data_IF_401882220325
#
_entry.id   IF_401882220325
#
_cell.length_a   1.000
_cell.length_b   1.000
_cell.length_c   1.000
_cell.angle_alpha   90.00
_cell.angle_beta   90.00
_cell.angle_gamma   90.00
#
_symmetry.space_group_name_H-M   'P 1'
#
loop_
_entity.id
_entity.type
_entity.pdbx_description
1 polymer ?
#
# COMPACT_ATOMS: atom_id res chain seq x y z
N UNK A 1 -18.70 9.90 -29.57
CA UNK A 1 -19.41 10.14 -28.47
C UNK A 1 -18.73 11.32 -27.72
N UNK A 2 -18.95 12.15 -27.06
CA UNK A 2 -18.32 12.95 -26.14
C UNK A 2 -18.03 12.27 -24.94
N UNK A 3 -16.76 12.69 -24.10
CA UNK A 3 -16.23 11.86 -23.12
C UNK A 3 -16.93 12.76 -22.17
N UNK A 4 -17.51 11.96 -21.32
CA UNK A 4 -18.31 12.41 -19.99
C UNK A 4 -17.11 12.19 -19.06
N UNK A 5 -16.66 14.39 -19.30
CA UNK A 5 -15.90 14.50 -18.40
C UNK A 5 -16.22 15.61 -17.45
N UNK A 6 -17.80 16.01 -17.13
CA UNK A 6 -18.13 16.79 -16.10
C UNK A 6 -17.61 16.68 -14.74
N UNK A 7 -17.30 15.30 -14.02
CA UNK A 7 -17.27 14.73 -13.02
C UNK A 7 -15.94 14.80 -12.64
N UNK A 8 -14.96 14.66 -13.56
CA UNK A 8 -13.64 14.58 -13.58
C UNK A 8 -12.58 15.90 -13.49
N UNK A 9 -13.57 17.22 -13.60
CA UNK A 9 -12.91 18.01 -13.93
C UNK A 9 -12.87 19.57 -12.25
N UNK A 10 -12.89 18.19 -11.24
CA UNK A 10 -13.75 18.45 -9.93
C UNK A 10 -12.05 18.87 -9.74
N UNK A 11 -11.62 20.41 -9.60
CA UNK A 11 -10.17 20.52 -9.00
C UNK A 11 -9.81 20.20 -7.60
N UNK A 12 -8.70 19.07 -7.74
CA UNK A 12 -8.36 18.74 -5.97
C UNK A 12 -6.93 19.77 -5.63
N UNK A 13 -7.66 19.63 -4.36
CA UNK A 13 -6.58 20.62 -3.65
C UNK A 13 -5.26 19.99 -3.76
N UNK A 14 -4.43 20.68 -3.56
CA UNK A 14 -2.91 20.07 -3.25
C UNK A 14 -2.91 18.55 -2.19
N UNK A 15 -3.26 18.47 -0.99
CA UNK A 15 -3.56 17.83 -0.32
C UNK A 15 -4.11 16.74 -0.86
N UNK A 16 -5.33 16.57 -1.52
CA UNK A 16 -5.83 15.39 -1.95
C UNK A 16 -5.50 14.96 -3.37
N UNK A 17 -4.18 15.86 -4.14
CA UNK A 17 -3.56 15.47 -4.71
C UNK A 17 -2.54 14.11 -4.59
N UNK A 18 -1.56 14.74 -2.93
CA UNK A 18 -1.05 14.22 -2.43
C UNK A 18 -1.47 12.59 -1.85
N UNK A 19 -2.61 13.09 -1.52
CA UNK A 19 -3.29 11.41 -0.64
C UNK A 19 -3.73 10.48 -1.88
N UNK A 20 -4.11 10.79 -3.38
CA UNK A 20 -4.68 10.07 -3.94
C UNK A 20 -3.75 9.53 -5.28
N UNK A 21 -3.04 10.60 -4.99
CA UNK A 21 -1.54 9.56 -6.19
C UNK A 21 -1.21 8.82 -6.17
N UNK A 22 -1.20 7.62 -6.84
CA UNK A 22 -0.46 6.39 -6.81
C UNK A 22 1.13 6.79 -6.96
N UNK A 23 1.88 6.08 -6.40
CA UNK A 23 3.73 6.26 -6.75
C UNK A 23 4.23 6.41 -8.32
N UNK A 24 3.48 5.76 -8.92
CA UNK A 24 3.75 5.97 -10.97
C UNK A 24 3.54 7.59 -10.94
N UNK A 25 2.77 8.33 -10.54
CA UNK A 25 2.27 9.80 -10.56
C UNK A 25 2.91 10.78 -9.51
N UNK A 26 3.50 9.71 -8.42
CA UNK A 26 4.09 11.03 -7.03
C UNK A 26 5.43 11.11 -7.55
N UNK A 27 5.75 9.82 -7.80
CA UNK A 27 7.55 9.28 -8.20
C UNK A 27 7.58 8.36 -8.90
N UNK A 28 7.46 8.82 -10.26
CA UNK A 28 7.75 7.74 -11.42
C UNK A 28 9.10 7.10 -11.53
N UNK A 29 10.15 7.91 -10.91
CA UNK A 29 11.86 7.10 -10.50
C UNK A 29 11.51 6.50 -9.59
N UNK A 30 11.31 6.82 -8.72
CA UNK A 30 11.39 5.32 -7.62
C UNK A 30 9.94 4.39 -7.82
N UNK A 31 8.98 4.81 -8.75
CA UNK A 31 8.39 3.72 -9.15
C UNK A 31 9.46 3.01 -10.19
N UNK A 32 9.61 3.39 -11.27
CA UNK A 32 10.57 2.52 -12.25
C UNK A 32 11.86 1.68 -11.37
N UNK A 33 12.32 2.65 -10.11
CA UNK A 33 13.45 1.51 -9.37
C UNK A 33 12.60 0.05 -8.64
N UNK A 34 11.23 0.37 -8.33
CA UNK A 34 10.69 -0.64 -7.86
C UNK A 34 10.35 -1.58 -8.79
N UNK A 35 10.03 -1.53 -10.02
CA UNK A 35 9.65 -2.04 -11.06
C UNK A 35 11.27 -2.79 -10.87
N UNK A 36 12.29 -2.03 -11.69
CA UNK A 36 13.16 -3.18 -11.93
C UNK A 36 13.72 -4.00 -10.86
N UNK A 37 13.89 -3.67 -9.36
CA UNK A 37 14.22 -4.23 -8.22
C UNK A 37 13.01 -5.57 -8.53
N UNK A 38 12.23 -5.42 -8.56
CA UNK A 38 10.75 -6.97 -9.17
C UNK A 38 11.39 -7.50 -10.32
N UNK A 39 11.46 -7.39 -11.21
CA UNK A 39 12.75 -8.20 -12.56
C UNK A 39 13.51 -8.57 -12.01
N UNK A 40 14.41 -8.12 -11.33
CA UNK A 40 16.04 -8.27 -10.39
C UNK A 40 15.58 -9.99 -9.50
N UNK A 41 14.66 -9.61 -8.68
CA UNK A 41 14.11 -10.89 -7.86
C UNK A 41 13.40 -11.72 -8.76
N UNK A 42 12.24 -11.55 -10.00
CA UNK A 42 11.74 -12.41 -10.83
C UNK A 42 12.72 -13.45 -10.93
N UNK A 43 14.02 -12.77 -11.70
CA UNK A 43 15.26 -13.45 -12.55
C UNK A 43 16.22 -14.32 -11.59
N UNK A 44 16.90 -13.55 -10.65
CA UNK A 44 17.54 -13.95 -10.11
C UNK A 44 17.55 -14.76 -9.29
N UNK A 45 19.21 -15.44 -8.81
CA UNK A 45 19.28 -17.05 -8.00
C UNK A 45 19.03 -16.14 -6.88
N UNK A 46 18.73 -15.84 -5.40
CA UNK A 46 18.91 -15.89 -4.22
C UNK A 46 19.48 -16.78 -3.27
N UNK A 47 20.79 -15.96 -2.98
CA UNK A 47 21.19 -18.01 -2.18
C UNK A 47 21.53 -17.25 -0.79
N UNK A 48 20.68 -16.28 -0.31
CA UNK A 48 20.86 -15.39 1.05
C UNK A 48 19.75 -16.36 1.65
N UNK A 49 20.29 -17.41 2.53
CA UNK A 49 19.37 -17.74 3.75
C UNK A 49 18.53 -17.18 4.68
N UNK A 50 18.44 -16.08 4.91
CA UNK A 50 17.80 -15.20 5.26
C UNK A 50 16.52 -14.81 4.69
N UNK A 51 16.48 -14.14 3.09
CA UNK A 51 15.82 -13.90 2.87
C UNK A 51 14.65 -14.91 2.05
N UNK A 52 13.04 -14.46 1.87
CA UNK A 52 12.43 -14.69 1.48
C UNK A 52 11.54 -13.99 0.40
N UNK A 53 10.12 -14.63 -0.13
CA UNK A 53 9.39 -14.07 -0.55
C UNK A 53 7.99 -13.92 0.50
N UNK A 54 7.38 -12.10 0.14
CA UNK A 54 6.19 -12.63 1.02
C UNK A 54 5.31 -12.75 0.47
N UNK A 55 3.73 -12.69 0.71
CA UNK A 55 2.82 -13.08 0.69
C UNK A 55 2.26 -11.58 0.06
N UNK A 56 1.19 -12.12 -0.87
CA UNK A 56 0.42 -10.74 -1.59
C UNK A 56 -0.43 -10.22 -0.38
N UNK A 57 -1.28 -11.39 0.28
CA UNK A 57 -1.87 -11.12 0.94
C UNK A 57 -1.41 -10.04 2.18
N UNK A 58 -0.08 -10.43 2.63
CA UNK A 58 0.81 -9.41 3.62
C UNK A 58 1.14 -8.42 2.99
N UNK A 59 1.72 -7.90 1.72
CA UNK A 59 1.73 -6.68 1.00
C UNK A 59 0.15 -5.97 1.12
N UNK A 60 -0.56 -6.63 0.86
CA UNK A 60 -2.00 -5.92 0.83
C UNK A 60 -2.54 -4.94 2.12
N UNK A 61 -1.73 -5.56 3.22
CA UNK A 61 -2.61 -5.05 4.56
C UNK A 61 -1.36 -4.21 4.98
N UNK A 62 0.00 -4.33 4.63
CA UNK A 62 1.07 -3.31 4.46
C UNK A 62 0.68 -2.22 3.64
N UNK A 63 -0.40 -2.19 2.39
CA UNK A 63 -0.49 -1.33 1.72
C UNK A 63 -1.47 -0.88 2.08
N UNK A 64 -2.62 -1.08 3.24
CA UNK A 64 -3.52 -0.53 3.57
C UNK A 64 -3.86 0.17 4.36
N UNK A 65 -4.97 0.81 5.02
CA UNK A 65 -5.45 1.93 5.54
C UNK A 65 -5.03 1.61 7.09
N UNK A 66 -4.52 0.37 7.26
CA UNK A 66 -4.01 -0.16 8.69
C UNK A 66 -2.72 0.92 9.16
N UNK A 67 -2.29 0.76 7.80
CA UNK A 67 -0.73 1.55 8.51
C UNK A 67 -1.57 2.97 8.97
N UNK A 68 -2.59 3.50 8.73
CA UNK A 68 -3.10 4.62 9.73
C UNK A 68 -3.77 5.09 11.10
N UNK A 69 -3.23 3.64 11.87
CA UNK A 69 -3.46 3.97 13.13
C UNK A 69 -2.56 3.03 14.20
N UNK A 70 -2.56 3.16 14.88
CA UNK A 70 -1.22 2.21 15.68
C UNK A 70 -2.63 0.77 16.16
N UNK A 71 -1.77 0.00 16.78
CA UNK A 71 -2.34 -1.77 16.98
C UNK A 71 -2.11 -1.78 17.92
N UNK A 72 -1.91 -0.49 19.31
CA UNK A 72 -1.59 -0.77 20.52
C UNK A 72 -3.28 -0.92 21.37
N UNK A 73 -3.66 -1.66 22.20
CA UNK A 73 -4.80 -1.90 23.44
C UNK A 73 -4.91 -3.41 23.49
N UNK A 74 -5.45 -3.65 24.10
CA UNK A 74 -5.97 -5.03 24.69
C UNK A 74 -7.16 -4.82 23.86
N UNK A 75 -7.67 -6.32 23.60
CA UNK A 75 -8.76 -6.82 22.68
C UNK A 75 -9.73 -6.00 23.65
N UNK A 76 -10.98 -6.10 22.88
CA UNK A 76 -12.20 -5.32 23.49
C UNK A 76 -11.88 -3.57 23.93
N UNK A 77 -10.65 -3.32 23.79
CA UNK A 77 -10.71 -1.87 24.44
C UNK A 77 -9.16 -1.03 23.64
N UNK A 78 -10.03 -1.08 22.28
CA UNK A 78 -9.04 -0.72 21.09
C UNK A 78 -9.63 0.21 20.72
N UNK A 79 -9.50 1.28 19.68
CA UNK A 79 -10.52 1.79 18.71
C UNK A 79 -10.90 0.92 17.31
N UNK A 80 -11.46 1.54 16.51
CA UNK A 80 -12.27 0.94 14.86
C UNK A 80 -11.50 -0.49 14.66
N UNK A 81 -10.36 -0.26 15.10
CA UNK A 81 -9.39 -1.70 14.48
C UNK A 81 -9.86 -3.02 15.59
N UNK A 82 -10.86 -2.99 16.61
CA UNK A 82 -10.45 -3.62 17.74
C UNK A 82 -11.45 -5.24 16.86
N UNK A 83 -12.41 -5.17 15.81
CA UNK A 83 -12.97 -6.13 15.05
C UNK A 83 -11.44 -6.51 14.15
N UNK A 84 -10.63 -5.95 13.76
CA UNK A 84 -9.79 -6.73 12.40
C UNK A 84 -8.29 -7.05 13.11
N UNK A 85 -8.19 -6.64 14.41
CA UNK A 85 -6.40 -7.12 15.10
C UNK A 85 -6.92 -7.96 15.89
N UNK A 86 -8.58 -8.82 15.94
CA UNK A 86 -8.78 -10.21 16.40
C UNK A 86 -8.69 -11.19 15.78
N UNK A 87 -8.11 -10.74 14.47
CA UNK A 87 -7.62 -11.60 13.42
C UNK A 87 -5.95 -11.66 13.69
N UNK A 88 -5.18 -11.06 14.20
CA UNK A 88 -3.74 -10.93 14.47
C UNK A 88 -3.38 -11.61 15.49
N UNK A 89 -4.46 -11.37 16.30
CA UNK A 89 -3.73 -12.04 17.98
C UNK A 89 -3.84 -14.05 17.88
N UNK A 90 -2.41 -14.15 18.10
CA UNK A 90 -1.92 -15.33 18.63
C UNK A 90 -2.05 -15.33 19.74
#
# INVERSE_FOLDING_TARGET
MAPQTSSSEIVKTDQEWTLSNPLKVEDPELYALIREEKERQKHGLEMIASENFTTTAVLDCLGSCLHNKYSEGQPGARYLLSKFVLFFQF
#
